data_IF_719395515804
#
_entry.id   IF_719395515804
#
_cell.length_a   1.000
_cell.length_b   1.000
_cell.length_c   1.000
_cell.angle_alpha   90.00
_cell.angle_beta   90.00
_cell.angle_gamma   90.00
#
_symmetry.space_group_name_H-M   'P 1'
#
loop_
_entity.id
_entity.type
_entity.pdbx_description
1 polymer ?
#
# COMPACT_ATOMS: atom_id res chain seq x y z
N UNK A 1 0.70 34.22 -19.17
CA UNK A 1 0.22 33.02 -20.10
C UNK A 1 1.24 31.96 -20.38
N UNK A 2 2.39 32.16 -20.31
CA UNK A 2 3.05 31.15 -20.87
C UNK A 2 3.04 30.18 -19.37
N UNK A 3 3.23 31.54 -18.71
CA UNK A 3 3.71 30.23 -16.69
C UNK A 3 2.60 29.20 -16.36
N UNK A 4 1.01 29.89 -16.52
CA UNK A 4 0.00 28.95 -16.05
C UNK A 4 0.37 27.80 -17.66
N UNK A 5 0.82 27.87 -18.80
CA UNK A 5 0.61 26.30 -19.53
C UNK A 5 1.77 25.67 -18.98
N UNK A 6 2.73 25.87 -18.34
CA UNK A 6 3.91 25.54 -17.67
C UNK A 6 3.26 24.78 -16.36
N UNK A 7 2.63 25.50 -15.52
CA UNK A 7 1.51 24.63 -14.35
C UNK A 7 1.02 23.87 -14.69
N UNK A 8 0.19 23.90 -16.24
CA UNK A 8 -0.96 22.63 -16.43
C UNK A 8 -0.23 21.64 -16.56
N UNK A 9 1.00 21.70 -17.44
CA UNK A 9 1.86 20.60 -17.60
C UNK A 9 2.42 19.34 -16.29
N UNK A 10 3.13 20.39 -15.13
CA UNK A 10 3.30 19.91 -14.42
C UNK A 10 2.31 18.70 -13.52
N UNK A 11 1.32 20.11 -13.68
CA UNK A 11 -0.04 19.31 -13.02
C UNK A 11 -0.39 17.62 -13.72
N UNK A 12 -0.71 17.83 -15.09
CA UNK A 12 -0.57 16.55 -15.43
C UNK A 12 0.33 15.36 -15.64
N UNK A 13 1.60 15.84 -15.61
CA UNK A 13 2.63 15.02 -15.14
C UNK A 13 2.47 14.28 -13.67
N UNK A 14 2.62 15.10 -13.08
CA UNK A 14 2.17 14.72 -11.13
C UNK A 14 1.05 13.83 -11.45
N UNK A 15 0.09 14.06 -12.09
CA UNK A 15 -1.24 13.27 -11.96
C UNK A 15 -1.23 11.62 -12.80
N UNK A 16 -0.09 11.78 -13.85
CA UNK A 16 0.49 10.71 -14.36
C UNK A 16 1.31 9.84 -13.72
N UNK A 17 2.10 9.97 -13.03
CA UNK A 17 3.14 9.56 -11.84
C UNK A 17 2.55 9.21 -10.68
N UNK A 18 0.99 9.59 -10.02
CA UNK A 18 0.22 8.91 -8.91
C UNK A 18 -0.43 7.92 -9.65
N UNK A 19 -1.12 8.09 -10.61
CA UNK A 19 -1.64 6.68 -11.29
C UNK A 19 -1.35 5.56 -11.72
N UNK A 20 0.07 5.81 -12.23
CA UNK A 20 1.11 5.06 -12.20
C UNK A 20 1.02 4.31 -11.08
N UNK A 21 1.86 4.74 -10.10
CA UNK A 21 2.11 4.02 -8.89
C UNK A 21 0.91 3.60 -8.32
N UNK A 22 0.05 3.89 -8.03
CA UNK A 22 -1.31 3.42 -8.15
C UNK A 22 -1.84 2.30 -8.82
N UNK A 23 -1.80 1.94 -10.27
CA UNK A 23 -1.13 0.80 -10.70
C UNK A 23 -0.52 -0.13 -10.85
N UNK A 24 0.90 0.32 -10.29
CA UNK A 24 2.05 -0.85 -9.93
C UNK A 24 1.77 -1.43 -8.70
N UNK A 25 1.53 -0.42 -8.05
CA UNK A 25 0.88 -1.64 -6.21
C UNK A 25 -0.42 -2.27 -6.49
N UNK A 26 -1.45 -1.59 -7.07
CA UNK A 26 -2.35 -2.77 -7.45
C UNK A 26 -2.00 -4.23 -7.64
N UNK A 27 -0.56 -4.13 -8.72
CA UNK A 27 -0.63 -4.74 -9.82
C UNK A 27 0.16 -5.97 -9.02
N UNK A 28 0.76 -5.41 -7.99
CA UNK A 28 1.77 -6.25 -6.95
C UNK A 28 0.48 -7.08 -6.36
N UNK A 29 -0.59 -6.09 -5.50
CA UNK A 29 -1.35 -7.06 -4.84
C UNK A 29 -2.05 -7.82 -5.59
N UNK A 30 -2.94 -7.90 -6.74
CA UNK A 30 -3.30 -8.78 -7.70
C UNK A 30 -2.17 -9.65 -7.82
N UNK A 31 -0.61 -9.99 -7.93
CA UNK A 31 0.07 -10.57 -8.27
C UNK A 31 0.67 -11.30 -7.18
N UNK A 32 0.41 -11.21 -5.81
CA UNK A 32 0.71 -11.73 -4.61
C UNK A 32 -0.92 -12.43 -3.85
N UNK A 33 -1.97 -12.27 -4.67
CA UNK A 33 -3.00 -12.51 -4.65
C UNK A 33 -3.62 -11.85 -2.93
N UNK A 34 -3.28 -10.45 -2.71
CA UNK A 34 -3.58 -9.42 -1.43
C UNK A 34 -5.00 -9.22 -1.65
N UNK A 35 -5.52 -8.98 -0.93
CA UNK A 35 -7.23 -8.49 -1.04
C UNK A 35 -6.80 -7.27 -0.95
N UNK A 36 -7.80 -6.15 -1.95
CA UNK A 36 -7.80 -4.86 -2.09
C UNK A 36 -8.89 -4.52 -2.32
N UNK A 37 -9.24 -3.32 -1.59
CA UNK A 37 -10.24 -2.30 -2.57
C UNK A 37 -9.55 -1.18 -3.14
N UNK A 38 -9.99 -0.57 -4.23
CA UNK A 38 -9.38 0.97 -4.79
C UNK A 38 -10.53 2.20 -4.09
N UNK A 39 -9.96 2.99 -3.05
CA UNK A 39 -11.05 4.14 -2.46
C UNK A 39 -10.78 5.65 -3.17
N UNK A 40 -10.79 6.02 -4.49
CA UNK A 40 -10.86 6.98 -5.29
C UNK A 40 -11.85 8.25 -4.44
N UNK A 41 -13.13 7.43 -4.20
CA UNK A 41 -13.60 8.64 -3.15
C UNK A 41 -14.40 7.75 -2.56
N UNK A 42 -14.05 7.19 -1.28
CA UNK A 42 -15.11 6.53 -0.66
C UNK A 42 -15.79 7.29 0.10
N UNK A 43 -17.34 7.60 -0.25
CA UNK A 43 -18.23 8.19 0.09
C UNK A 43 -18.82 7.49 1.65
N UNK A 44 -17.70 6.88 2.26
CA UNK A 44 -17.77 6.55 3.29
C UNK A 44 -17.63 7.73 4.16
N UNK A 45 -17.94 8.28 5.18
CA UNK A 45 -17.86 9.40 5.76
C UNK A 45 -16.71 9.89 7.06
N UNK A 46 -15.28 9.39 6.39
CA UNK A 46 -14.51 8.90 7.84
C UNK A 46 -13.32 9.88 6.99
N UNK A 47 -12.41 10.70 7.94
CA UNK A 47 -11.02 11.07 7.43
C UNK A 47 -10.28 10.27 6.36
N UNK A 48 -10.06 8.93 7.65
CA UNK A 48 -9.51 7.70 6.70
C UNK A 48 -9.71 8.04 4.92
N UNK A 49 -10.84 7.72 4.80
CA UNK A 49 -11.16 7.64 3.44
C UNK A 49 -11.01 8.48 2.44
N UNK A 50 -10.95 9.26 3.16
CA UNK A 50 -10.65 11.21 2.11
C UNK A 50 -9.25 11.02 2.35
N UNK A 51 -8.59 9.93 2.40
CA UNK A 51 -6.61 9.90 2.51
C UNK A 51 -6.24 8.76 1.93
N UNK A 52 -6.91 7.52 1.62
CA UNK A 52 -5.95 6.09 1.83
C UNK A 52 -6.41 5.98 0.32
N UNK A 53 -5.50 5.75 -0.59
CA UNK A 53 -5.81 5.08 -2.48
C UNK A 53 -6.32 3.68 -1.86
N UNK A 54 -6.06 2.33 -0.97
CA UNK A 54 -6.44 1.25 -1.00
C UNK A 54 -6.84 1.10 0.27
N UNK A 55 -7.74 0.14 0.68
CA UNK A 55 -8.16 -0.56 2.00
C UNK A 55 -7.50 -1.91 1.46
N UNK A 56 -6.81 -2.54 2.72
CA UNK A 56 -6.50 -3.98 2.63
C UNK A 56 -7.26 -4.72 3.41
N UNK A 57 -8.45 -5.57 3.78
CA UNK A 57 -9.57 -5.88 4.36
C UNK A 57 -8.90 -7.43 5.39
N UNK A 58 -8.20 -8.11 4.86
CA UNK A 58 -7.11 -9.45 5.68
C UNK A 58 -6.75 -9.17 6.60
N UNK A 59 -6.14 -7.58 6.70
CA UNK A 59 -5.58 -7.28 7.38
C UNK A 59 -5.79 -5.89 8.14
N UNK A 60 -6.88 -5.38 7.78
CA UNK A 60 -7.64 -4.08 8.15
C UNK A 60 -6.46 -3.02 8.48
N UNK A 61 -5.77 -2.84 7.19
CA UNK A 61 -5.45 -1.80 7.11
C UNK A 61 -5.12 -1.08 5.45
N UNK A 62 -4.60 0.06 5.60
CA UNK A 62 -4.64 1.25 4.86
C UNK A 62 -3.53 1.22 3.91
N UNK A 63 -3.52 1.56 2.54
CA UNK A 63 -2.98 1.79 2.17
C UNK A 63 -2.57 3.26 1.16
N UNK A 64 -1.39 3.84 1.02
CA UNK A 64 -1.79 5.30 0.85
C UNK A 64 -0.08 5.75 0.06
N UNK A 65 -0.17 5.82 -1.58
CA UNK A 65 0.80 6.16 -2.80
C UNK A 65 1.44 7.67 -2.08
N UNK A 66 2.76 7.15 -2.22
CA UNK A 66 3.73 8.42 -1.54
C UNK A 66 4.30 9.71 -2.55
N UNK A 67 2.42 9.58 -3.60
CA UNK A 67 2.95 10.65 -4.45
C UNK A 67 2.08 12.43 -4.12
N UNK A 68 1.16 11.87 -3.12
CA UNK A 68 -0.36 12.55 -2.99
C UNK A 68 -1.52 12.41 -3.62
N UNK A 69 -2.63 12.42 -3.01
CA UNK A 69 -3.44 12.51 -4.30
C UNK A 69 -3.58 13.68 -4.87
N UNK A 70 -3.56 13.88 -6.32
CA UNK A 70 -4.14 15.60 -7.14
C UNK A 70 -5.48 15.98 -6.04
N UNK A 71 -5.29 16.77 -6.04
CA UNK A 71 -6.51 17.96 -5.14
C UNK A 71 -6.28 17.39 -3.54
N UNK A 72 -5.76 16.69 -3.43
CA UNK A 72 -5.59 16.57 -1.70
C UNK A 72 -3.99 17.22 -1.23
N UNK A 73 -4.56 17.45 0.22
CA UNK A 73 -3.37 17.55 1.32
C UNK A 73 -2.86 16.48 1.29
N UNK A 74 -1.17 17.08 1.92
CA UNK A 74 -0.57 15.94 3.02
C UNK A 74 -1.36 15.33 4.04
N UNK A 75 -0.92 14.36 4.19
CA UNK A 75 -1.45 13.35 5.03
C UNK A 75 -0.53 12.96 6.50
N UNK A 76 -0.55 12.82 7.62
CA UNK A 76 0.15 12.89 8.86
C UNK A 76 -0.29 11.06 9.10
N UNK A 77 0.49 10.28 8.47
CA UNK A 77 0.51 9.02 8.02
C UNK A 77 0.68 8.66 9.71
N UNK A 78 1.20 9.11 10.73
CA UNK A 78 1.77 9.15 11.92
C UNK A 78 0.47 8.97 13.09
N UNK A 79 0.25 10.36 12.66
CA UNK A 79 -1.00 10.93 13.49
C UNK A 79 -2.47 9.73 13.37
N UNK A 80 -2.27 9.65 12.05
CA UNK A 80 -3.26 8.80 11.33
C UNK A 80 -3.20 7.61 12.05
N UNK A 81 -2.60 7.23 11.95
CA UNK A 81 -2.77 5.42 12.42
C UNK A 81 -3.00 5.88 13.73
N UNK A 82 -2.24 6.52 14.51
CA UNK A 82 -2.60 6.54 16.48
C UNK A 82 -3.95 6.82 16.19
N UNK A 83 -4.59 7.81 15.81
CA UNK A 83 -5.91 8.47 16.05
C UNK A 83 -7.01 6.57 15.71
N UNK A 84 -6.52 6.13 14.39
CA UNK A 84 -7.80 4.92 14.00
C UNK A 84 -7.39 3.15 15.07
N UNK A 85 -5.89 3.20 15.38
CA UNK A 85 -5.10 2.56 15.79
C UNK A 85 -5.60 1.23 14.66
N UNK A 86 -5.10 1.62 13.47
CA UNK A 86 -4.95 0.50 12.34
C UNK A 86 -3.63 0.78 11.94
N UNK A 87 -3.04 -0.55 11.21
CA UNK A 87 -1.97 -0.49 10.15
C UNK A 87 -2.39 0.88 9.18
N UNK A 88 -1.36 1.52 8.73
CA UNK A 88 -1.27 2.42 7.55
C UNK A 88 0.15 2.11 6.67
N UNK A 89 0.05 1.84 5.35
CA UNK A 89 1.03 1.57 4.74
C UNK A 89 1.61 2.56 3.85
N UNK A 90 2.45 3.64 3.26
CA UNK A 90 3.28 4.12 2.53
C UNK A 90 3.47 3.77 1.71
N UNK A 91 3.53 4.01 0.39
CA UNK A 91 3.69 3.06 -0.92
C UNK A 91 4.29 3.90 -1.97
N UNK A 92 5.55 4.28 -2.23
CA UNK A 92 6.34 4.97 -2.74
C UNK A 92 6.47 4.42 -4.49
N UNK A 93 6.39 4.82 -5.41
CA UNK A 93 6.50 4.85 -6.59
C UNK A 93 7.74 3.85 -7.35
N UNK A 94 8.55 3.59 -6.53
CA UNK A 94 9.84 2.83 -6.89
C UNK A 94 9.84 1.18 -6.13
N UNK A 95 8.24 0.51 -5.12
CA UNK A 95 8.26 -0.23 -4.36
C UNK A 95 8.33 -0.51 -3.54
N UNK A 96 9.17 0.74 -2.70
CA UNK A 96 9.72 0.46 -1.40
C UNK A 96 8.65 1.23 -0.93
N UNK A 97 8.36 0.69 0.89
CA UNK A 97 7.34 1.65 1.65
C UNK A 97 8.04 1.60 3.12
N UNK A 98 7.10 2.14 3.81
CA UNK A 98 6.90 2.39 5.36
C UNK A 98 5.19 1.99 5.92
N UNK A 99 5.95 1.84 6.98
CA UNK A 99 4.72 1.04 8.11
C UNK A 99 4.60 1.52 8.98
N UNK A 100 3.49 2.34 9.33
CA UNK A 100 2.87 3.20 10.64
C UNK A 100 1.92 2.40 11.44
N UNK A 101 1.67 2.23 12.70
CA UNK A 101 1.13 1.44 13.37
C UNK A 101 0.87 2.14 15.05
N UNK A 102 -0.33 2.17 15.26
CA UNK A 102 -0.69 2.91 17.03
C UNK A 102 0.06 4.04 17.34
N UNK A 103 0.21 4.88 16.33
CA UNK A 103 1.41 6.48 16.32
C UNK A 103 2.29 6.26 16.09
N UNK A 104 2.86 4.99 15.77
CA UNK A 104 4.44 4.94 15.39
C UNK A 104 5.14 5.34 13.89
N UNK A 105 6.05 6.00 13.78
CA UNK A 105 6.76 5.71 12.50
C UNK A 105 7.84 4.79 12.28
N UNK A 106 7.74 3.52 11.51
CA UNK A 106 8.77 2.52 11.87
C UNK A 106 9.51 2.94 10.27
N UNK A 107 10.92 2.71 10.52
CA UNK A 107 11.75 3.34 9.70
C UNK A 107 11.44 1.93 8.22
N UNK A 108 11.99 2.33 7.12
CA UNK A 108 11.66 1.22 5.87
C UNK A 108 12.05 -0.12 5.93
N UNK A 109 13.53 -0.10 6.89
CA UNK A 109 14.46 -1.78 7.44
C UNK A 109 13.53 -2.13 8.78
N UNK A 110 12.39 -1.57 9.19
CA UNK A 110 11.61 -1.96 10.47
C UNK A 110 10.37 -2.41 9.36
N UNK A 111 9.95 -1.91 8.60
CA UNK A 111 8.88 -2.15 7.85
C UNK A 111 8.72 -3.76 6.66
N UNK A 112 7.65 -4.15 6.95
CA UNK A 112 7.86 -6.00 6.59
C UNK A 112 6.99 -5.84 5.47
N UNK A 113 7.16 -6.73 4.36
CA UNK A 113 6.04 -7.56 3.55
C UNK A 113 6.77 -9.11 3.55
N UNK A 114 5.59 -9.76 4.32
CA UNK A 114 6.35 -11.08 4.62
C UNK A 114 4.90 -11.99 4.41
N UNK A 115 5.40 -13.52 3.80
CA UNK A 115 3.87 -14.61 3.54
C UNK A 115 4.30 -15.40 4.71
N UNK A 116 2.99 -15.69 5.24
CA UNK A 116 2.26 -16.33 6.31
C UNK A 116 2.70 -17.86 5.99
N UNK A 117 3.47 -18.56 5.73
CA UNK A 117 3.59 -20.30 5.80
C UNK A 117 1.92 -20.86 5.94
N UNK A 118 1.38 -20.96 6.94
CA UNK A 118 0.39 -21.68 7.49
C UNK A 118 -1.10 -21.38 6.50
N UNK A 119 -0.85 -19.88 5.97
CA UNK A 119 -2.61 -19.57 5.12
C UNK A 119 -1.69 -19.19 3.51
N UNK A 120 -0.62 -19.24 3.21
CA UNK A 120 -0.28 -18.25 1.94
C UNK A 120 -0.43 -17.08 1.35
N UNK A 121 -0.75 -16.38 2.79
CA UNK A 121 -1.16 -14.97 2.29
C UNK A 121 0.05 -14.06 3.16
N UNK A 122 0.18 -12.81 2.20
CA UNK A 122 0.89 -11.96 2.09
C UNK A 122 0.47 -10.81 3.17
N UNK A 123 0.77 -10.14 4.10
CA UNK A 123 0.63 -8.87 4.56
C UNK A 123 1.63 -8.08 5.14
N UNK A 124 1.67 -7.03 5.55
CA UNK A 124 2.49 -5.86 5.99
C UNK A 124 2.15 -6.12 7.22
N UNK A 125 3.84 -6.21 8.14
CA UNK A 125 3.83 -5.96 9.43
C UNK A 125 5.13 -4.38 9.69
N UNK A 126 5.29 -4.51 11.13
CA UNK A 126 6.74 -3.86 11.15
C UNK A 126 7.25 -5.06 12.10
N UNK A 127 8.86 -4.89 12.18
CA UNK A 127 9.47 -5.94 12.95
C UNK A 127 9.55 -5.91 14.39
N UNK A 128 9.38 -4.62 14.85
CA UNK A 128 9.28 -4.94 16.28
C UNK A 128 8.03 -5.40 16.85
N UNK A 129 7.14 -5.71 15.94
CA UNK A 129 5.45 -6.24 16.12
C UNK A 129 5.64 -7.63 16.74
N UNK A 130 4.43 -8.48 16.37
CA UNK A 130 3.88 -9.76 17.49
C UNK A 130 4.15 -10.39 16.58
N UNK A 131 4.82 -10.29 15.32
CA UNK A 131 5.18 -11.45 14.15
C UNK A 131 3.60 -12.62 13.95
N UNK A 132 3.26 -11.84 14.42
CA UNK A 132 1.44 -12.42 14.35
C UNK A 132 0.93 -12.36 12.67
N UNK A 133 0.57 -13.66 12.27
CA UNK A 133 0.13 -13.13 10.83
C UNK A 133 -1.28 -13.12 10.79
N UNK A 134 -1.43 -11.27 10.43
CA UNK A 134 -2.41 -10.67 10.36
C UNK A 134 -3.44 -11.16 9.53
N UNK A 135 -3.60 -12.28 8.92
CA UNK A 135 -4.58 -12.49 7.81
C UNK A 135 -5.09 -13.73 8.51
N UNK A 136 -4.14 -15.15 8.91
CA UNK A 136 -5.30 -16.12 9.96
C UNK A 136 -4.99 -16.32 11.39
N UNK A 137 -4.53 -15.01 12.09
CA UNK A 137 -4.08 -15.21 13.24
C UNK A 137 -2.83 -16.70 13.91
N UNK A 138 -1.64 -16.85 12.78
CA UNK A 138 -0.81 -17.78 13.53
C UNK A 138 0.27 -17.15 14.16
N UNK A 139 0.98 -17.89 14.99
CA UNK A 139 2.13 -17.31 16.02
C UNK A 139 2.66 -17.61 16.05
N UNK A 140 3.98 -17.93 15.76
CA UNK A 140 4.98 -19.22 16.25
C UNK A 140 6.45 -18.30 15.74
N UNK A 141 6.54 -17.31 16.65
CA UNK A 141 7.90 -16.47 16.66
C UNK A 141 7.84 -15.48 15.20
N UNK A 142 8.62 -15.84 14.23
CA UNK A 142 8.78 -15.34 12.59
C UNK A 142 9.03 -16.96 12.19
N UNK A 143 9.26 -17.80 12.32
CA UNK A 143 9.59 -18.88 12.08
C UNK A 143 8.43 -19.52 10.95
N UNK A 144 6.90 -18.97 10.89
CA UNK A 144 5.91 -19.01 10.25
C UNK A 144 5.53 -17.94 9.23
N UNK A 145 6.57 -17.16 8.90
CA UNK A 145 7.31 -16.24 8.04
C UNK A 145 8.22 -16.32 6.67
N UNK A 146 7.64 -16.46 5.17
CA UNK A 146 8.34 -17.08 4.19
C UNK A 146 8.38 -15.24 3.60
N UNK A 147 9.09 -15.39 2.58
CA UNK A 147 9.64 -14.15 1.67
C UNK A 147 9.36 -13.31 2.25
N UNK A 148 10.56 -12.91 3.01
CA UNK A 148 10.70 -11.53 4.08
C UNK A 148 11.45 -10.39 2.59
N UNK A 149 10.69 -9.41 3.15
CA UNK A 149 10.70 -8.51 2.32
C UNK A 149 10.86 -6.92 2.68
N UNK A 150 12.22 -6.11 2.70
CA UNK A 150 12.07 -5.05 3.70
C UNK A 150 11.79 -3.58 3.15
N UNK A 151 10.87 -2.63 3.91
CA UNK A 151 10.38 -1.85 2.91
C UNK A 151 11.44 -0.68 2.09
N UNK A 152 12.89 -1.13 2.50
CA UNK A 152 13.61 -0.28 1.58
C UNK A 152 13.65 -1.08 0.50
N UNK A 153 13.62 -2.60 0.05
CA UNK A 153 13.42 -3.19 -0.86
C UNK A 153 12.07 -2.82 -2.23
N UNK A 154 12.51 -2.72 -3.15
CA UNK A 154 11.58 -2.31 -4.76
C UNK A 154 10.85 -4.07 -4.97
N UNK A 155 9.99 -3.94 -4.48
CA UNK A 155 8.94 -5.21 -4.15
C UNK A 155 7.90 -5.54 -5.43
N UNK A 156 8.47 -4.32 -6.71
CA UNK A 156 8.08 -4.77 -7.89
C UNK A 156 8.86 -5.32 -8.72
N UNK A 157 9.98 -5.29 -8.67
CA UNK A 157 11.53 -6.35 -9.55
C UNK A 157 10.95 -7.25 -9.74
N UNK A 158 10.18 -8.40 -8.80
CA UNK A 158 9.54 -9.83 -9.10
C UNK A 158 8.20 -9.71 -9.90
N UNK A 159 7.84 -8.56 -9.85
CA UNK A 159 6.23 -8.59 -10.77
C UNK A 159 6.75 -8.53 -12.01
N UNK A 160 5.82 -9.43 -12.72
CA UNK A 160 6.33 -9.62 -14.36
C UNK A 160 5.36 -8.36 -15.04
N UNK A 161 6.64 -7.77 -15.79
CA UNK A 161 6.05 -6.79 -16.77
C UNK A 161 4.88 -6.76 -17.66
N UNK A 162 4.48 -8.04 -17.80
CA UNK A 162 3.40 -8.38 -18.88
C UNK A 162 2.06 -9.07 -18.54
N UNK A 163 1.00 -8.29 -17.31
CA UNK A 163 0.01 -8.30 -16.89
C UNK A 163 -1.09 -8.70 -17.76
N UNK A 164 -1.17 -8.94 -19.27
CA UNK A 164 -2.62 -8.88 -19.95
C UNK A 164 -3.79 -9.84 -18.88
N UNK A 165 -3.52 -10.80 -18.16
CA UNK A 165 -4.69 -11.14 -17.22
C UNK A 165 -5.49 -10.62 -16.13
N UNK A 166 -4.43 -9.36 -15.61
CA UNK A 166 -5.46 -8.31 -15.18
C UNK A 166 -6.29 -7.63 -15.74
N UNK A 167 -6.72 -7.59 -17.62
CA UNK A 167 -7.36 -7.23 -18.11
C UNK A 167 -8.49 -8.37 -18.67
N UNK A 168 -8.28 -9.60 -18.35
CA UNK A 168 -9.10 -10.41 -18.70
C UNK A 168 -10.07 -10.42 -17.33
N UNK A 169 -9.59 -10.95 -16.37
CA UNK A 169 -10.42 -11.03 -15.24
C UNK A 169 -11.59 -9.66 -15.40
N UNK A 170 -11.41 -8.48 -15.32
CA UNK A 170 -12.24 -7.51 -15.90
C UNK A 170 -13.47 -7.68 -17.18
N UNK A 171 -13.03 -8.19 -17.59
CA UNK A 171 -13.75 -8.45 -19.16
C UNK A 171 -14.68 -9.99 -18.97
N UNK A 172 -14.99 -10.57 -17.71
CA UNK A 172 -15.68 -11.63 -16.92
C UNK A 172 -16.68 -11.65 -16.49
N UNK A 173 -17.66 -10.14 -17.61
CA UNK A 173 -19.12 -10.02 -16.77
C UNK A 173 -19.95 -10.11 -18.12
#
# INVERSE_FOLDING_TARGET
>A
MIIKKIEEILQMQTFGMYYKACYQWAKLFEYIDMAWIYCPESGRGGELDMVADFYLPDQDAYFIVDLGRPGRGYTNCKELSGKLKRLIVLGGLDGRFRVFENGEDYSKVESVLCQCVSCGRYFFMNEPGSYECRVCGKYDGDHHLSRWIDGCENVFADVPSDCDWLFKKTRGL
#
